data_IF_284455659687
#
_entry.id   IF_284455659687
#
_cell.length_a   1.000
_cell.length_b   1.000
_cell.length_c   1.000
_cell.angle_alpha   90.00
_cell.angle_beta   90.00
_cell.angle_gamma   90.00
#
_symmetry.space_group_name_H-M   'P 1'
#
loop_
_entity.id
_entity.type
_entity.pdbx_description
1 polymer ?
#
# COMPACT_ATOMS: atom_id res chain seq x y z
N UNK A 1 1.66 0.50 -15.44
CA UNK A 1 1.37 1.20 -14.88
C UNK A 1 2.92 2.07 -14.29
N UNK A 2 2.79 3.08 -14.08
CA UNK A 2 4.15 4.03 -13.38
C UNK A 2 4.17 3.61 -12.03
N UNK A 3 5.70 3.72 -11.19
CA UNK A 3 5.18 2.75 -9.64
C UNK A 3 4.59 4.12 -8.99
N UNK A 4 4.64 5.59 -9.56
CA UNK A 4 3.39 6.53 -8.50
C UNK A 4 1.89 5.79 -8.45
N UNK A 5 1.56 5.58 -9.64
CA UNK A 5 0.01 5.16 -9.59
C UNK A 5 0.13 3.66 -9.12
N UNK A 6 1.06 3.15 -8.63
CA UNK A 6 0.93 1.21 -7.50
C UNK A 6 1.16 1.97 -5.96
N UNK A 7 1.84 2.94 -6.33
CA UNK A 7 1.78 3.56 -4.45
C UNK A 7 0.37 4.12 -4.41
N UNK A 8 0.07 4.96 -4.93
CA UNK A 8 -1.51 5.53 -4.88
C UNK A 8 -2.49 4.95 -4.86
N UNK A 9 -2.97 3.53 -5.30
CA UNK A 9 -3.33 2.40 -5.08
C UNK A 9 -3.32 1.79 -3.88
N UNK A 10 -2.39 1.52 -3.00
CA UNK A 10 -2.04 0.83 -2.15
C UNK A 10 -2.57 2.35 -0.76
N UNK A 11 -1.91 3.09 -1.18
CA UNK A 11 -2.59 4.53 -0.44
C UNK A 11 -4.25 4.19 -0.42
N UNK A 12 -4.72 4.49 -1.49
CA UNK A 12 -6.14 4.03 -1.20
C UNK A 12 -6.82 2.98 -0.64
N UNK A 13 -6.50 1.98 -0.96
CA UNK A 13 -6.33 0.40 -0.55
C UNK A 13 -6.30 0.69 1.11
N UNK A 14 -5.24 0.99 1.50
CA UNK A 14 -5.00 0.88 3.00
C UNK A 14 -6.19 2.20 3.75
N UNK A 15 -6.53 3.65 3.09
CA UNK A 15 -7.73 4.21 3.63
C UNK A 15 -8.90 3.69 3.59
N UNK A 16 -8.77 3.13 3.02
CA UNK A 16 -10.56 1.78 2.32
C UNK A 16 -10.71 1.11 3.49
N UNK A 17 -9.67 0.34 3.98
CA UNK A 17 -9.39 -0.94 5.20
C UNK A 17 -10.10 -0.18 6.55
N UNK A 18 -9.00 1.38 6.59
CA UNK A 18 -9.09 1.60 8.14
C UNK A 18 -10.75 2.67 8.12
N UNK A 19 -11.05 2.70 6.74
CA UNK A 19 -12.17 3.72 6.84
C UNK A 19 -13.36 2.44 7.34
N UNK A 20 -13.62 1.97 6.60
CA UNK A 20 -14.71 0.96 6.62
C UNK A 20 -14.55 -1.00 7.14
N UNK A 21 -13.35 -0.79 7.80
CA UNK A 21 -13.22 -2.05 8.97
C UNK A 21 -12.97 -3.14 7.67
N UNK A 22 -12.50 -3.44 6.62
CA UNK A 22 -12.42 -4.43 6.01
C UNK A 22 -11.53 -5.47 5.56
N UNK A 23 -11.60 -6.39 5.38
CA UNK A 23 -10.18 -7.85 5.77
C UNK A 23 -9.26 -7.26 3.99
N UNK A 24 -8.05 -7.22 4.31
CA UNK A 24 -7.09 -7.01 3.36
C UNK A 24 -7.48 -6.87 1.80
N UNK A 25 -7.22 -8.63 2.07
CA UNK A 25 -7.31 -9.48 0.80
C UNK A 25 -8.97 -9.03 0.24
N UNK A 26 -9.99 -8.95 1.02
CA UNK A 26 -11.09 -8.19 0.29
C UNK A 26 -11.09 -6.88 -0.41
N UNK A 27 -10.72 -5.91 0.17
CA UNK A 27 -10.57 -4.29 0.16
C UNK A 27 -9.70 -4.63 -1.41
N UNK A 28 -8.06 -5.30 -1.13
CA UNK A 28 -7.35 -5.56 -2.65
C UNK A 28 -8.37 -6.07 -3.66
N UNK A 29 -8.72 -7.18 -3.82
CA UNK A 29 -9.84 -7.62 -4.73
C UNK A 29 -10.87 -6.51 -5.57
N UNK A 30 -11.71 -5.74 -4.05
CA UNK A 30 -12.63 -4.88 -4.94
C UNK A 30 -11.92 -4.15 -5.86
N UNK A 31 -10.56 -3.77 -5.35
CA UNK A 31 -10.33 -2.04 -5.74
C UNK A 31 -9.52 -2.79 -7.50
N UNK A 32 -8.84 -3.49 -6.86
CA UNK A 32 -8.41 -4.40 -8.44
C UNK A 32 -9.78 -4.66 -9.59
N UNK A 33 -10.86 -4.91 -8.94
CA UNK A 33 -12.01 -5.04 -10.01
C UNK A 33 -12.53 -3.63 -10.30
N UNK A 34 -12.67 -2.19 -9.39
CA UNK A 34 -12.84 -1.20 -10.10
C UNK A 34 -11.93 -0.99 -11.11
N UNK A 35 -10.30 -1.01 -11.09
CA UNK A 35 -9.51 -0.90 -11.98
C UNK A 35 -8.85 -1.63 -12.86
N UNK A 36 -9.65 -1.96 -14.05
CA UNK A 36 -9.33 -2.66 -14.87
C UNK A 36 -8.17 -2.41 -15.55
N UNK A 37 -7.41 -1.07 -15.70
CA UNK A 37 -6.54 -1.08 -16.10
C UNK A 37 -5.49 -1.67 -15.46
N UNK A 38 -5.50 -2.15 -14.30
CA UNK A 38 -4.03 -2.18 -13.25
C UNK A 38 -4.11 -4.17 -13.95
N UNK A 39 -2.93 -4.43 -14.37
CA UNK A 39 -2.50 -6.11 -14.87
C UNK A 39 -2.26 -6.85 -13.59
N UNK A 40 -2.43 -7.61 -13.83
CA UNK A 40 -1.96 -8.80 -12.49
C UNK A 40 -0.57 -8.56 -11.84
N UNK A 41 0.68 -8.12 -12.82
CA UNK A 41 1.81 -8.05 -11.91
C UNK A 41 1.39 -6.64 -10.95
N UNK A 42 1.27 -5.51 -11.78
CA UNK A 42 0.49 -4.38 -10.95
C UNK A 42 -0.25 -5.03 -9.27
N UNK A 43 -1.16 -5.63 -9.57
CA UNK A 43 -1.81 -6.05 -8.61
C UNK A 43 -1.12 -7.19 -7.93
N UNK A 44 -0.32 -7.71 -7.80
CA UNK A 44 0.63 -8.76 -7.09
C UNK A 44 1.65 -7.42 -6.38
N UNK A 45 1.92 -6.74 -7.05
CA UNK A 45 2.63 -5.35 -6.33
C UNK A 45 1.99 -4.64 -5.23
N UNK A 46 0.69 -4.02 -5.86
CA UNK A 46 0.35 -3.58 -4.90
C UNK A 46 -0.36 -4.19 -3.68
N UNK A 47 -0.70 -5.81 -3.89
CA UNK A 47 -1.27 -6.39 -2.69
C UNK A 47 -0.12 -6.81 -1.60
N UNK A 48 0.74 -7.16 -2.10
CA UNK A 48 2.17 -7.12 -1.30
C UNK A 48 2.60 -5.98 -0.53
N UNK A 49 2.30 -5.02 -1.25
CA UNK A 49 2.69 -3.49 -0.68
C UNK A 49 1.54 -3.16 0.92
N UNK A 50 0.48 -3.41 0.35
CA UNK A 50 -0.86 -3.26 1.48
C UNK A 50 -0.08 -3.87 2.28
N UNK A 51 -0.41 -5.87 2.12
CA UNK A 51 -0.33 -6.75 3.08
C UNK A 51 1.25 -6.34 3.97
N UNK A 52 2.41 -5.87 3.42
CA UNK A 52 3.37 -5.96 4.03
C UNK A 52 3.07 -5.02 5.03
N UNK A 53 2.82 -3.32 4.41
CA UNK A 53 2.63 -2.16 5.29
C UNK A 53 1.79 -2.53 6.80
N UNK A 54 0.36 -3.36 6.58
CA UNK A 54 -0.19 -4.10 7.32
C UNK A 54 0.95 -4.71 8.30
N UNK A 55 1.48 -5.72 8.20
CA UNK A 55 2.22 -6.31 9.05
C UNK A 55 3.28 -5.48 10.23
N UNK A 56 3.85 -4.16 9.02
CA UNK A 56 5.01 -4.06 10.20
C UNK A 56 4.33 -2.39 10.28
N UNK A 57 3.08 -1.96 10.76
CA UNK A 57 2.23 -0.86 11.03
C UNK A 57 2.50 -0.35 12.33
N UNK A 58 2.65 -0.91 13.03
CA UNK A 58 3.40 -0.32 14.59
C UNK A 58 4.67 0.44 14.59
N UNK A 59 5.54 -0.17 13.77
CA UNK A 59 6.75 -0.50 13.54
C UNK A 59 7.17 1.03 12.72
N UNK A 60 7.04 1.01 11.41
CA UNK A 60 6.46 1.89 10.52
C UNK A 60 5.84 3.40 10.87
N UNK A 61 4.56 3.20 11.70
CA UNK A 61 4.06 4.32 12.41
C UNK A 61 5.44 4.93 13.48
N UNK A 62 5.84 4.00 13.95
CA UNK A 62 6.79 4.67 15.35
C UNK A 62 8.29 5.18 14.32
N UNK A 63 8.40 4.58 13.79
CA UNK A 63 9.80 5.23 12.68
C UNK A 63 9.54 6.31 11.70
N UNK A 64 8.07 6.86 11.38
CA UNK A 64 7.64 7.61 10.52
C UNK A 64 7.19 8.73 11.02
N UNK A 65 6.62 8.39 12.74
CA UNK A 65 5.94 9.21 13.76
C UNK A 65 4.69 9.73 12.93
N UNK A 66 4.12 9.35 12.15
CA UNK A 66 2.68 9.36 11.62
C UNK A 66 1.83 8.24 11.65
N UNK A 67 0.90 8.13 11.62
CA UNK A 67 -0.13 6.52 11.27
C UNK A 67 -0.97 6.96 9.96
N UNK A 68 -0.97 7.96 9.15
CA UNK A 68 -1.38 7.94 7.95
C UNK A 68 -0.90 6.89 6.81
N UNK A 69 -2.17 6.91 5.70
CA UNK A 69 -1.75 5.70 5.19
C UNK A 69 -0.75 5.49 4.21
N UNK A 70 -0.63 7.42 3.98
CA UNK A 70 0.62 7.39 2.92
C UNK A 70 1.72 7.19 3.59
N UNK A 71 2.05 7.56 5.05
CA UNK A 71 3.06 7.80 6.05
C UNK A 71 3.49 6.03 5.67
N UNK A 72 2.59 5.43 6.18
CA UNK A 72 2.97 3.72 6.42
C UNK A 72 2.86 3.24 5.31
N UNK A 73 2.78 3.69 4.03
CA UNK A 73 3.02 2.95 2.24
C UNK A 73 4.27 3.27 2.16
N UNK A 74 4.38 4.86 1.85
CA UNK A 74 6.08 5.18 2.18
C UNK A 74 6.88 4.56 2.83
N UNK A 75 7.00 4.56 4.21
CA UNK A 75 7.72 3.74 5.10
C UNK A 75 7.92 3.11 5.10
N UNK A 76 6.90 1.87 4.35
CA UNK A 76 7.44 0.12 3.95
C UNK A 76 8.11 0.25 3.16
N UNK A 77 7.67 1.41 1.91
CA UNK A 77 8.69 1.05 1.03
C UNK A 77 10.26 1.12 0.80
N UNK A 78 11.15 2.44 1.91
CA UNK A 78 12.35 2.85 2.46
C UNK A 78 12.51 1.57 3.57
N UNK A 79 11.51 1.10 4.51
CA UNK A 79 12.08 0.27 5.57
C UNK A 79 12.01 -1.00 5.50
N UNK A 80 11.45 -1.54 5.09
CA UNK A 80 10.95 -2.87 4.60
C UNK A 80 11.11 -3.52 3.10
N UNK A 81 10.79 -2.43 2.61
CA UNK A 81 11.70 -3.02 0.90
C UNK A 81 12.82 -2.44 0.30
N UNK A 82 13.60 -1.52 1.01
CA UNK A 82 14.37 -1.05 0.58
C UNK A 82 14.71 -0.18 -0.75
N UNK A 83 13.62 0.79 -0.53
CA UNK A 83 13.48 1.37 -2.43
C UNK A 83 13.95 3.06 -1.48
N UNK A 84 14.34 3.57 -2.53
CA UNK A 84 15.22 5.20 -2.51
C UNK A 84 14.42 5.85 -2.99
N UNK A 85 14.55 7.38 -3.01
CA UNK A 85 13.69 8.16 -3.23
C UNK A 85 13.46 8.27 -4.38
N UNK A 86 14.95 7.73 -5.70
CA UNK A 86 14.88 7.98 -6.85
C UNK A 86 13.91 6.67 -7.24
N UNK A 87 13.97 5.48 -6.79
CA UNK A 87 12.65 4.42 -7.36
C UNK A 87 11.04 4.79 -6.89
N UNK A 88 11.02 5.55 -6.42
CA UNK A 88 9.62 6.11 -6.07
C UNK A 88 8.92 6.64 -6.78
#
# INVERSE_FOLDING_TARGET
MRDGGRIAAAIEILNSIESHHRPAKTAVKEWGAAHRFAGSGDRAWIGGLVLDTLRRRASVAYLMQDETPRALVLGTMVHAWGMTGEEM
#
